data_IF_338657401794
#
_entry.id   IF_338657401794
#
_cell.length_a   1.000
_cell.length_b   1.000
_cell.length_c   1.000
_cell.angle_alpha   90.00
_cell.angle_beta   90.00
_cell.angle_gamma   90.00
#
_symmetry.space_group_name_H-M   'P 1'
#
loop_
_entity.id
_entity.type
_entity.pdbx_description
1 polymer ?
#
# COMPACT_ATOMS: atom_id res chain seq x y z
N UNK A 1 -6.92 15.97 -30.57
CA UNK A 1 -7.81 15.12 -30.14
C UNK A 1 -7.36 14.28 -28.98
N UNK A 2 -7.82 14.59 -27.73
CA UNK A 2 -6.96 14.10 -26.56
C UNK A 2 -7.01 12.79 -26.28
N UNK A 3 -5.81 11.62 -25.93
CA UNK A 3 -5.86 10.67 -25.08
C UNK A 3 -7.09 10.38 -24.13
N UNK A 4 -7.18 9.51 -23.31
CA UNK A 4 -7.72 8.66 -22.02
C UNK A 4 -6.66 8.52 -21.15
N UNK A 5 -6.55 8.67 -20.18
CA UNK A 5 -5.64 8.26 -18.78
C UNK A 5 -5.66 7.17 -18.86
N UNK A 6 -5.02 6.43 -18.10
CA UNK A 6 -5.34 4.91 -17.58
C UNK A 6 -4.52 5.23 -15.78
N UNK A 7 -5.18 4.91 -14.99
CA UNK A 7 -5.03 4.54 -13.77
C UNK A 7 -4.65 3.55 -12.91
N UNK A 8 -3.78 3.27 -12.14
CA UNK A 8 -3.51 1.92 -11.77
C UNK A 8 -4.44 1.63 -10.72
N UNK A 9 -5.14 0.03 -11.52
CA UNK A 9 -6.04 -0.85 -10.68
C UNK A 9 -6.09 -0.61 -8.83
N UNK A 10 -5.14 -0.82 -8.66
CA UNK A 10 -4.70 -0.52 -6.96
C UNK A 10 -4.84 0.50 -6.42
N UNK A 11 -4.03 1.48 -6.61
CA UNK A 11 -3.86 2.69 -5.79
C UNK A 11 -4.85 3.85 -6.49
N UNK A 12 -5.57 3.68 -7.91
CA UNK A 12 -5.92 4.88 -8.49
C UNK A 12 -5.38 5.90 -8.90
N UNK A 13 -3.79 5.90 -8.66
CA UNK A 13 -2.69 7.32 -9.43
C UNK A 13 -2.78 7.05 -10.70
N UNK A 14 -1.94 7.98 -11.16
CA UNK A 14 -1.67 7.92 -12.74
C UNK A 14 -0.45 7.53 -12.64
N UNK A 15 0.22 7.39 -14.14
CA UNK A 15 1.58 6.73 -14.38
C UNK A 15 2.27 7.10 -15.06
N UNK A 16 2.65 8.48 -14.57
CA UNK A 16 3.61 9.10 -14.82
C UNK A 16 4.21 10.48 -13.45
N UNK A 17 5.15 10.26 -13.69
CA UNK A 17 6.01 10.90 -12.69
C UNK A 17 6.21 12.37 -13.10
N UNK A 18 5.75 12.65 -14.30
CA UNK A 18 5.80 14.05 -14.92
C UNK A 18 4.43 14.94 -14.07
N UNK A 19 4.01 15.67 -13.19
CA UNK A 19 3.23 16.10 -12.75
C UNK A 19 3.33 17.62 -12.43
N UNK A 20 2.17 18.22 -12.86
CA UNK A 20 2.24 19.59 -13.33
C UNK A 20 2.33 19.92 -11.60
N UNK A 21 3.24 20.94 -11.66
CA UNK A 21 3.06 21.74 -10.11
C UNK A 21 3.53 23.23 -10.52
N UNK A 22 2.98 24.12 -9.14
CA UNK A 22 2.91 25.55 -9.79
C UNK A 22 4.42 25.97 -8.84
N UNK A 23 5.39 26.53 -9.25
CA UNK A 23 6.36 27.23 -7.60
C UNK A 23 5.75 28.43 -7.44
N UNK A 24 4.81 29.28 -8.15
CA UNK A 24 4.59 30.61 -7.58
C UNK A 24 3.10 30.53 -6.96
N UNK A 25 2.43 29.12 -6.69
CA UNK A 25 1.18 28.79 -6.27
C UNK A 25 0.07 29.68 -6.73
N UNK A 26 -0.20 30.12 -7.80
CA UNK A 26 -1.21 30.92 -8.46
C UNK A 26 -1.96 30.04 -9.25
N UNK A 27 -1.62 28.79 -9.79
CA UNK A 27 -2.69 28.41 -10.50
C UNK A 27 -3.12 27.03 -9.63
N UNK A 28 -4.58 27.04 -9.58
CA UNK A 28 -5.13 26.49 -8.69
C UNK A 28 -5.71 24.89 -9.03
N UNK A 29 -4.82 24.61 -10.51
CA UNK A 29 -5.13 23.60 -11.40
C UNK A 29 -3.82 22.45 -11.56
N UNK A 30 -3.08 23.16 -10.48
CA UNK A 30 -1.37 22.57 -10.44
C UNK A 30 -1.46 21.49 -8.80
N UNK A 31 -0.49 20.45 -8.71
CA UNK A 31 -0.31 20.57 -7.15
C UNK A 31 0.78 21.50 -6.15
N UNK A 32 0.58 21.40 -5.53
CA UNK A 32 1.37 22.62 -4.60
C UNK A 32 3.02 22.25 -4.61
N UNK A 33 3.68 23.32 -4.87
CA UNK A 33 5.18 23.05 -5.40
C UNK A 33 6.07 22.75 -4.34
N UNK A 34 5.74 23.25 -2.70
CA UNK A 34 6.21 23.30 -1.47
C UNK A 34 6.56 22.13 -1.02
N UNK A 35 4.75 21.29 -1.48
CA UNK A 35 4.54 20.21 -0.65
C UNK A 35 5.24 19.02 -1.72
N UNK A 36 5.64 18.93 -2.84
CA UNK A 36 6.25 17.54 -3.75
C UNK A 36 7.61 17.85 -4.02
N UNK A 37 8.10 19.21 -4.33
CA UNK A 37 9.41 19.39 -4.49
C UNK A 37 10.88 17.72 -4.00
N UNK A 38 10.60 17.94 -2.69
CA UNK A 38 11.28 16.75 -2.35
C UNK A 38 11.10 15.40 -2.16
N UNK A 39 9.96 14.83 -2.73
CA UNK A 39 9.24 13.53 -2.37
C UNK A 39 9.56 12.77 -3.73
N UNK A 40 9.86 11.94 -3.69
CA UNK A 40 9.71 10.73 -4.61
C UNK A 40 8.46 10.53 -5.45
N UNK A 41 8.55 10.75 -6.90
CA UNK A 41 7.44 10.34 -7.98
C UNK A 41 7.85 9.16 -8.65
N UNK A 42 9.08 8.71 -8.72
CA UNK A 42 9.84 8.11 -10.31
C UNK A 42 9.20 6.73 -9.88
N UNK A 43 8.39 6.12 -8.70
CA UNK A 43 7.52 4.61 -8.86
C UNK A 43 6.16 5.16 -9.68
N UNK A 44 5.87 6.26 -9.99
CA UNK A 44 4.50 6.26 -10.99
C UNK A 44 4.75 5.67 -12.04
N UNK A 45 6.14 5.96 -12.54
CA UNK A 45 6.57 5.39 -13.90
C UNK A 45 6.95 3.98 -14.23
N UNK A 46 6.94 3.18 -13.16
CA UNK A 46 6.81 1.46 -12.76
C UNK A 46 5.96 1.16 -12.95
N UNK A 47 5.14 0.48 -13.39
CA UNK A 47 3.86 -0.08 -14.08
C UNK A 47 4.02 -1.55 -14.15
N UNK A 48 3.31 -2.60 -14.29
CA UNK A 48 3.03 -3.91 -13.88
C UNK A 48 1.40 -3.93 -14.41
N UNK A 49 1.39 -5.09 -15.18
CA UNK A 49 -0.05 -5.48 -15.94
C UNK A 49 -0.38 -6.60 -16.42
N UNK A 50 -2.22 -6.84 -15.59
CA UNK A 50 -2.51 -8.22 -15.20
C UNK A 50 -3.10 -8.40 -16.43
N UNK A 51 -3.46 -9.76 -17.04
CA UNK A 51 -4.19 -10.17 -18.32
C UNK A 51 -4.30 -11.68 -18.52
N UNK A 52 -5.04 -11.98 -19.14
CA UNK A 52 -5.27 -13.35 -19.38
C UNK A 52 -4.67 -13.19 -21.24
N UNK A 53 -3.32 -14.81 -21.60
CA UNK A 53 -2.73 -15.32 -22.53
C UNK A 53 -3.85 -16.59 -22.49
N UNK A 54 -4.71 -16.76 -23.65
CA UNK A 54 -6.06 -17.38 -24.15
C UNK A 54 -4.80 -18.41 -24.55
N UNK A 55 -3.77 -18.57 -25.48
CA UNK A 55 -2.82 -19.26 -26.29
C UNK A 55 -1.49 -20.13 -25.33
N UNK A 56 -1.76 -19.66 -23.42
CA UNK A 56 -0.25 -20.31 -22.93
C UNK A 56 -0.73 -21.92 -22.64
N UNK A 57 0.15 -23.04 -22.97
CA UNK A 57 0.48 -23.87 -23.07
C UNK A 57 0.83 -24.78 -21.36
N UNK A 58 -0.26 -24.86 -20.74
CA UNK A 58 -0.27 -25.53 -19.14
C UNK A 58 -1.19 -26.35 -18.56
N UNK A 59 -1.64 -27.03 -17.86
CA UNK A 59 -2.80 -27.32 -17.25
C UNK A 59 -3.35 -26.14 -16.27
N UNK A 60 -2.68 -25.33 -16.19
CA UNK A 60 -2.95 -23.63 -15.97
C UNK A 60 -3.73 -22.94 -16.78
N UNK A 61 -4.97 -23.12 -17.33
CA UNK A 61 -5.28 -22.39 -18.74
C UNK A 61 -5.13 -20.80 -18.40
N UNK A 62 -4.68 -20.35 -17.57
CA UNK A 62 -4.38 -18.94 -16.35
C UNK A 62 -3.17 -18.85 -15.82
N UNK A 63 -1.83 -19.28 -16.97
CA UNK A 63 -0.61 -18.81 -16.43
C UNK A 63 -0.33 -17.92 -17.17
N UNK A 64 -0.54 -16.41 -16.32
CA UNK A 64 0.25 -15.34 -16.47
C UNK A 64 0.45 -14.42 -17.81
N UNK A 65 -0.44 -14.00 -17.80
CA UNK A 65 0.15 -12.14 -17.94
C UNK A 65 -0.26 -11.62 -16.47
N UNK A 66 0.90 -12.41 -15.91
CA UNK A 66 1.25 -11.37 -14.52
C UNK A 66 2.73 -10.78 -14.42
N UNK A 67 2.65 -9.92 -15.78
CA UNK A 67 3.63 -9.56 -16.07
C UNK A 67 4.65 -8.83 -14.99
N UNK A 68 5.38 -9.76 -14.24
CA UNK A 68 6.04 -9.63 -13.14
C UNK A 68 7.70 -9.10 -13.60
N UNK A 69 7.54 -8.14 -14.53
CA UNK A 69 8.67 -7.53 -14.97
C UNK A 69 8.21 -5.75 -15.36
N UNK A 70 8.90 -4.79 -15.30
CA UNK A 70 8.87 -3.45 -15.26
C UNK A 70 8.43 -2.99 -16.82
N UNK A 71 7.37 -2.19 -16.97
CA UNK A 71 6.87 -1.96 -17.78
C UNK A 71 7.12 -0.32 -18.12
N UNK A 72 7.82 0.28 -18.78
CA UNK A 72 7.65 1.63 -19.12
C UNK A 72 6.84 1.89 -19.84
N UNK A 73 5.46 3.34 -19.51
CA UNK A 73 4.77 3.39 -20.19
C UNK A 73 5.39 4.34 -21.16
N UNK A 74 5.40 4.14 -22.36
CA UNK A 74 5.88 4.61 -23.88
C UNK A 74 4.87 5.91 -24.40
N UNK A 75 3.62 5.88 -24.79
CA UNK A 75 2.75 6.53 -24.99
C UNK A 75 1.05 5.94 -24.40
N UNK A 76 0.48 6.52 -24.20
CA UNK A 76 -1.35 6.64 -23.53
C UNK A 76 -2.18 7.33 -25.23
N UNK A 77 -2.67 6.37 -26.00
CA UNK A 77 -3.66 6.40 -27.31
C UNK A 77 -4.55 5.87 -26.78
N UNK A 78 -5.38 6.33 -26.43
CA UNK A 78 -7.29 6.14 -25.95
C UNK A 78 -7.30 4.75 -25.31
N UNK A 79 -6.57 4.91 -24.17
CA UNK A 79 -7.10 3.45 -23.10
C UNK A 79 -5.68 3.02 -23.37
N UNK A 80 -4.79 2.88 -24.09
CA UNK A 80 -3.97 1.77 -24.85
C UNK A 80 -2.81 2.10 -23.54
N UNK A 81 -2.04 1.25 -22.89
CA UNK A 81 -0.82 1.17 -22.60
C UNK A 81 0.37 0.02 -23.31
N UNK A 82 1.60 0.47 -23.85
CA UNK A 82 3.17 0.62 -24.31
C UNK A 82 3.37 -0.26 -23.31
N UNK A 83 4.33 -1.76 -23.57
CA UNK A 83 4.88 -1.99 -22.62
C UNK A 83 5.92 -2.79 -23.44
N UNK A 84 7.16 -2.85 -22.76
CA UNK A 84 8.43 -3.36 -23.31
C UNK A 84 8.24 -4.50 -23.45
N UNK A 85 9.40 -5.45 -23.52
CA UNK A 85 9.20 -6.85 -23.67
C UNK A 85 9.79 -7.60 -22.08
N UNK A 86 9.22 -7.96 -21.38
CA UNK A 86 9.49 -8.44 -20.41
C UNK A 86 10.32 -10.04 -20.24
N UNK A 87 11.00 -10.55 -19.67
CA UNK A 87 11.07 -11.90 -18.97
C UNK A 87 10.24 -13.51 -19.00
N UNK A 88 9.01 -12.81 -18.63
CA UNK A 88 7.71 -13.81 -19.00
C UNK A 88 7.40 -14.37 -20.34
N UNK A 89 7.46 -16.02 -19.69
CA UNK A 89 7.64 -16.84 -21.03
C UNK A 89 6.08 -16.90 -21.48
N UNK A 90 5.04 -15.93 -20.48
CA UNK A 90 3.61 -16.39 -21.45
C UNK A 90 2.94 -15.15 -21.76
N UNK A 91 4.10 -14.05 -22.17
CA UNK A 91 3.73 -12.87 -22.56
C UNK A 91 3.09 -13.40 -24.17
N UNK A 92 1.93 -13.26 -24.82
CA UNK A 92 1.14 -13.50 -25.53
C UNK A 92 1.48 -13.30 -27.39
N UNK A 93 2.76 -12.96 -28.06
CA UNK A 93 2.36 -12.18 -28.93
C UNK A 93 4.01 -12.46 -29.73
N UNK A 94 4.24 -12.04 -31.10
CA UNK A 94 5.14 -12.42 -32.23
C UNK A 94 6.68 -11.85 -31.64
N UNK A 95 7.83 -12.47 -31.64
CA UNK A 95 8.90 -12.47 -31.05
C UNK A 95 9.75 -11.28 -31.30
N UNK A 96 9.11 -10.65 -32.25
CA UNK A 96 10.30 -9.59 -33.13
C UNK A 96 9.82 -8.24 -32.63
N UNK A 97 8.45 -7.90 -31.89
CA UNK A 97 8.41 -6.43 -31.52
C UNK A 97 8.84 -5.92 -30.38
N UNK A 98 9.58 -5.04 -29.69
CA UNK A 98 10.32 -4.41 -28.88
C UNK A 98 9.30 -3.50 -27.38
N UNK A 99 7.72 -3.38 -28.38
CA UNK A 99 7.08 -2.48 -27.59
C UNK A 99 5.95 -3.61 -27.80
N UNK A 100 5.27 -3.74 -26.88
CA UNK A 100 3.78 -4.02 -27.02
C UNK A 100 2.65 -3.67 -26.58
N UNK A 101 1.21 -3.41 -27.94
CA UNK A 101 0.47 -2.26 -27.41
C UNK A 101 -0.27 -3.36 -26.51
N UNK A 102 -1.23 -2.96 -25.39
CA UNK A 102 -2.42 -3.62 -24.84
C UNK A 102 -3.56 -2.75 -24.25
N UNK A 103 -4.79 -3.14 -23.84
CA UNK A 103 -5.87 -2.33 -23.94
C UNK A 103 -6.12 -2.71 -22.52
N UNK A 104 -6.18 -1.53 -21.69
CA UNK A 104 -5.92 -1.44 -20.22
C UNK A 104 -8.02 -1.14 -19.81
N UNK A 105 -8.72 -1.97 -19.43
CA UNK A 105 -9.92 -1.33 -18.32
C UNK A 105 -11.15 -2.03 -19.49
N UNK A 106 -11.13 -1.12 -20.45
CA UNK A 106 -11.70 -1.32 -21.97
C UNK A 106 -11.15 -0.92 -23.16
N UNK A 107 -11.82 -2.08 -24.02
CA UNK A 107 -12.05 -1.09 -25.56
C UNK A 107 -12.71 -0.21 -26.03
N UNK A 108 -12.32 0.93 -26.02
CA UNK A 108 -12.76 2.52 -26.26
C UNK A 108 -12.85 2.33 -27.98
N UNK A 109 -11.81 2.00 -28.76
CA UNK A 109 -11.92 1.78 -30.20
C UNK A 109 -12.69 1.10 -31.12
N UNK A 110 -13.56 0.28 -30.27
CA UNK A 110 -14.10 -0.58 -30.58
C UNK A 110 -14.02 -1.08 -31.61
N UNK A 111 -13.56 -2.43 -31.89
CA UNK A 111 -12.88 -3.10 -32.91
C UNK A 111 -13.39 -3.19 -34.11
N UNK A 112 -12.40 -2.82 -35.00
CA UNK A 112 -12.68 -2.85 -36.60
C UNK A 112 -12.62 -4.18 -37.12
N UNK A 113 -13.64 -4.89 -37.34
CA UNK A 113 -13.97 -6.31 -37.78
C UNK A 113 -12.23 -6.71 -38.67
N UNK A 114 -11.70 -7.38 -37.55
CA UNK A 114 -10.39 -7.50 -38.88
C UNK A 114 -8.63 -7.59 -38.31
N UNK A 115 -8.75 -6.37 -36.96
CA UNK A 115 -7.99 -5.90 -36.13
C UNK A 115 -8.06 -7.38 -35.30
N UNK A 116 -6.22 -8.12 -35.02
CA UNK A 116 -6.60 -8.63 -33.74
C UNK A 116 -6.59 -8.46 -32.43
N UNK A 117 -7.65 -8.83 -31.74
CA UNK A 117 -7.89 -8.09 -30.48
C UNK A 117 -6.65 -8.12 -29.69
N UNK A 118 -6.48 -6.73 -29.15
CA UNK A 118 -5.72 -6.49 -28.56
C UNK A 118 -5.78 -7.15 -27.01
N UNK A 119 -4.70 -7.65 -26.21
CA UNK A 119 -4.85 -8.26 -24.86
C UNK A 119 -5.67 -7.13 -24.12
N UNK A 120 -6.82 -7.46 -23.20
CA UNK A 120 -7.29 -6.80 -22.38
C UNK A 120 -6.40 -6.77 -20.26
N UNK A 121 -6.04 -5.93 -20.49
CA UNK A 121 -5.23 -5.74 -18.72
C UNK A 121 -5.77 -5.07 -17.75
N UNK A 122 -5.41 -4.92 -16.92
CA UNK A 122 -5.50 -4.33 -15.65
C UNK A 122 -3.68 -4.09 -15.30
N UNK A 123 -3.68 -2.76 -15.11
CA UNK A 123 -2.21 -1.64 -15.20
C UNK A 123 -1.99 -1.85 -13.95
N UNK A 124 -1.29 -1.55 -13.14
CA UNK A 124 -0.84 -1.56 -11.68
C UNK A 124 0.15 -1.00 -11.21
N UNK A 125 1.20 -0.11 -10.64
CA UNK A 125 2.69 0.10 -10.08
C UNK A 125 2.94 -0.89 -9.30
N UNK A 126 4.23 -1.14 -9.61
CA UNK A 126 5.01 -2.40 -9.22
C UNK A 126 4.81 -2.19 -7.97
N UNK A 127 5.34 -1.32 -7.25
CA UNK A 127 5.15 -1.74 -5.41
C UNK A 127 3.49 -1.57 -4.55
N UNK A 128 2.11 -1.00 -5.70
CA UNK A 128 1.24 -1.37 -5.40
C UNK A 128 0.96 -2.71 -5.03
N UNK A 129 1.48 -3.93 -5.98
CA UNK A 129 1.01 -5.03 -5.99
C UNK A 129 2.52 -5.63 -5.04
N UNK A 130 3.38 -6.09 -5.06
CA UNK A 130 4.40 -6.83 -4.85
C UNK A 130 5.03 -5.68 -3.34
N UNK A 131 4.95 -4.96 -2.85
CA UNK A 131 4.92 -4.40 -1.36
C UNK A 131 3.85 -4.30 -0.25
N UNK A 132 2.77 -3.61 -1.57
CA UNK A 132 1.57 -3.65 -0.41
C UNK A 132 0.64 -4.56 -0.92
N UNK A 133 -0.11 -5.05 -1.59
CA UNK A 133 -1.36 -5.95 -2.05
C UNK A 133 -0.59 -7.39 -1.83
N UNK A 134 0.71 -8.03 -1.87
CA UNK A 134 0.88 -9.23 -1.78
C UNK A 134 1.38 -9.12 0.17
N UNK A 135 1.35 -8.38 0.77
CA UNK A 135 1.47 -8.39 1.96
C UNK A 135 0.10 -8.32 2.90
N UNK A 136 -0.89 -7.32 2.30
CA UNK A 136 -2.30 -7.73 2.22
C UNK A 136 -2.72 -8.94 2.41
N UNK A 137 -2.44 -9.61 1.39
CA UNK A 137 -3.21 -10.97 0.30
C UNK A 137 -2.53 -12.08 1.54
N UNK A 138 -1.17 -11.83 2.13
CA UNK A 138 -0.46 -13.02 3.03
C UNK A 138 -0.65 -12.82 4.23
N UNK A 139 -1.84 -11.68 4.54
CA UNK A 139 -2.08 -11.84 5.95
C UNK A 139 -3.17 -12.72 6.58
N UNK A 140 -3.91 -13.14 4.96
CA UNK A 140 -4.41 -14.25 5.51
C UNK A 140 -4.35 -15.56 4.90
N UNK A 141 -3.72 -15.49 3.41
CA UNK A 141 -3.33 -16.65 2.68
C UNK A 141 -1.89 -16.73 2.67
N UNK A 142 -1.39 -17.99 2.71
CA UNK A 142 0.25 -18.77 3.42
C UNK A 142 0.56 -19.48 1.93
N UNK A 143 -0.40 -19.41 0.41
CA UNK A 143 0.18 -20.25 -0.94
C UNK A 143 0.35 -19.12 -1.80
N UNK A 144 0.54 -19.36 -3.14
CA UNK A 144 0.91 -18.97 -3.91
C UNK A 144 0.07 -17.97 -4.49
N UNK A 145 0.30 -16.69 -5.05
CA UNK A 145 -0.90 -15.94 -5.17
C UNK A 145 -1.28 -16.48 -6.72
N UNK A 146 -2.52 -16.19 -7.09
CA UNK A 146 -3.06 -17.31 -7.99
C UNK A 146 -3.50 -16.16 -8.77
N UNK A 147 -2.69 -15.75 -10.28
CA UNK A 147 -3.17 -14.58 -11.31
C UNK A 147 -4.48 -14.89 -11.51
N UNK A 148 -5.18 -15.91 -11.81
CA UNK A 148 -6.35 -16.59 -12.71
C UNK A 148 -7.42 -16.19 -11.68
N UNK A 149 -7.24 -16.35 -10.38
CA UNK A 149 -8.71 -15.65 -9.31
C UNK A 149 -8.45 -14.31 -9.16
N UNK A 150 -6.83 -13.25 -8.99
CA UNK A 150 -6.71 -12.10 -8.95
C UNK A 150 -7.30 -11.35 -10.15
N UNK A 151 -7.11 -11.97 -11.50
CA UNK A 151 -7.68 -11.72 -12.59
C UNK A 151 -9.34 -11.26 -12.49
N UNK A 152 -9.84 -12.56 -12.10
CA UNK A 152 -11.10 -12.41 -12.00
C UNK A 152 -12.03 -11.80 -11.32
N UNK A 153 -11.00 -11.62 -10.44
CA UNK A 153 -11.36 -10.50 -9.27
C UNK A 153 -11.32 -8.80 -9.90
N UNK A 154 -10.65 -8.78 -10.38
CA UNK A 154 -10.36 -7.11 -11.13
C UNK A 154 -11.12 -7.23 -12.11
N UNK A 155 -11.47 -8.21 -12.95
CA UNK A 155 -12.87 -8.34 -13.87
C UNK A 155 -14.27 -7.82 -13.19
N UNK A 156 -14.37 -8.91 -12.08
CA UNK A 156 -15.66 -8.33 -11.67
C UNK A 156 -16.05 -6.90 -11.05
N UNK A 157 -14.87 -6.50 -10.76
CA UNK A 157 -14.76 -5.17 -10.43
C UNK A 157 -14.45 -3.92 -11.36
N UNK A 158 -14.45 -4.55 -12.46
CA UNK A 158 -14.45 -3.78 -13.36
C UNK A 158 -15.86 -3.43 -14.09
N UNK A 159 -16.33 -2.24 -14.13
CA UNK A 159 -17.63 -1.52 -14.75
C UNK A 159 -17.87 -1.39 -15.84
N UNK A 160 -16.58 -1.72 -16.71
CA UNK A 160 -16.67 -2.01 -18.46
C UNK A 160 -16.51 -0.69 -19.01
N UNK A 161 -16.52 0.50 -18.41
CA UNK A 161 -16.30 2.30 -18.76
C UNK A 161 -15.33 2.84 -18.37
N UNK A 162 -14.44 2.33 -17.55
CA UNK A 162 -13.68 3.11 -16.50
C UNK A 162 -12.31 2.94 -16.40
N UNK A 163 -11.58 4.39 -16.32
CA UNK A 163 -9.79 4.24 -16.23
C UNK A 163 -9.54 3.71 -14.84
N UNK A 164 -10.24 3.22 -14.02
CA UNK A 164 -9.96 2.54 -12.70
C UNK A 164 -10.95 1.70 -12.58
N UNK A 165 -10.50 0.69 -11.57
CA UNK A 165 -11.76 -0.22 -10.92
C UNK A 165 -12.85 0.42 -9.92
N UNK A 166 -14.21 -0.42 -9.70
CA UNK A 166 -15.07 -0.28 -8.97
C UNK A 166 -14.49 -0.35 -7.70
N UNK A 167 -14.08 0.64 -7.03
CA UNK A 167 -13.15 -0.21 -5.34
C UNK A 167 -13.55 1.54 -4.97
N UNK A 168 -13.71 1.38 -3.37
CA UNK A 168 -13.37 2.68 -2.48
C UNK A 168 -12.07 2.67 -2.30
N UNK A 169 -11.59 4.06 -2.97
CA UNK A 169 -10.02 4.18 -2.80
C UNK A 169 -9.51 4.81 -1.53
N UNK A 170 -10.59 5.40 -0.99
CA UNK A 170 -10.29 6.27 0.40
C UNK A 170 -10.35 7.78 -0.02
N UNK A 171 -10.06 8.47 1.22
CA UNK A 171 -9.55 9.71 1.05
C UNK A 171 -8.84 10.36 0.82
N UNK A 172 -7.85 11.31 -0.06
CA UNK A 172 -8.96 12.27 -1.20
C UNK A 172 -9.18 10.99 -2.22
N UNK A 173 -10.43 10.33 -2.76
CA UNK A 173 -10.99 9.84 -3.55
C UNK A 173 -10.32 10.13 -4.91
N UNK A 174 -9.31 9.35 -5.80
CA UNK A 174 -8.49 9.57 -7.00
C UNK A 174 -10.04 9.98 -8.23
N UNK A 175 -9.61 10.73 -9.09
CA UNK A 175 -10.59 11.05 -10.19
C UNK A 175 -11.44 10.01 -10.97
N UNK A 176 -11.98 9.51 -11.84
CA UNK A 176 -13.01 8.76 -12.12
C UNK A 176 -13.03 9.14 -13.70
N UNK A 177 -12.28 10.13 -14.17
CA UNK A 177 -12.61 11.00 -15.69
C UNK A 177 -11.63 10.27 -16.53
N UNK A 178 -11.79 11.09 -17.69
CA UNK A 178 -11.23 10.57 -19.13
C UNK A 178 -9.75 11.21 -18.43
N UNK A 179 -9.46 12.43 -18.01
CA UNK A 179 -8.01 13.19 -17.72
C UNK A 179 -7.77 12.75 -16.39
N UNK A 180 -6.05 12.58 -16.29
CA UNK A 180 -5.57 13.21 -14.75
C UNK A 180 -5.94 14.31 -14.38
N UNK A 181 -6.65 15.09 -13.31
CA UNK A 181 -6.54 16.74 -12.60
C UNK A 181 -5.63 16.81 -11.38
N UNK A 182 -4.71 17.58 -11.45
CA UNK A 182 -3.64 17.89 -10.66
C UNK A 182 -4.93 19.27 -9.20
N UNK A 183 -5.33 18.36 -9.08
CA UNK A 183 -5.89 19.01 -7.72
C UNK A 183 -4.71 19.49 -6.39
N UNK A 184 -5.18 20.80 -5.51
CA UNK A 184 -4.26 21.29 -4.53
C UNK A 184 -4.74 20.36 -3.63
N UNK A 185 -4.20 19.78 -2.71
CA UNK A 185 -4.50 19.25 -1.32
C UNK A 185 -4.46 17.82 -1.65
N UNK A 186 -4.59 17.18 -2.84
CA UNK A 186 -4.63 15.26 -3.16
C UNK A 186 -3.08 15.14 -3.48
N UNK A 187 -1.62 15.80 -3.11
CA UNK A 187 -0.91 15.39 -3.44
C UNK A 187 -0.74 14.17 -2.66
N UNK A 188 -1.25 13.52 -2.04
CA UNK A 188 -0.70 12.08 -1.26
C UNK A 188 -0.86 10.83 -2.36
N UNK A 189 -1.75 11.66 -3.62
CA UNK A 189 -1.93 10.56 -4.46
C UNK A 189 -0.88 9.77 -5.18
N UNK A 190 0.01 10.81 -5.24
CA UNK A 190 0.96 11.12 -6.21
C UNK A 190 2.44 10.79 -5.65
N UNK A 191 2.75 10.27 -4.23
CA UNK A 191 3.94 10.25 -3.62
C UNK A 191 3.70 8.83 -2.66
N UNK A 192 5.61 8.52 -3.26
CA UNK A 192 5.69 6.87 -2.86
C UNK A 192 5.23 6.43 -1.19
N UNK A 193 3.92 5.63 -1.72
CA UNK A 193 3.57 4.94 -0.47
C UNK A 193 4.53 4.09 0.43
N UNK A 194 5.52 3.14 0.00
CA UNK A 194 6.50 2.51 0.76
C UNK A 194 7.60 2.88 1.14
N UNK A 195 8.66 4.10 0.28
CA UNK A 195 9.42 4.34 0.86
C UNK A 195 9.37 5.78 1.55
N UNK A 196 8.98 5.92 2.98
CA UNK A 196 8.79 6.52 3.87
C UNK A 196 10.04 7.27 4.97
N UNK A 197 10.89 8.11 4.52
CA UNK A 197 11.88 8.37 5.10
C UNK A 197 11.60 9.24 6.77
N UNK A 198 10.39 9.90 6.94
CA UNK A 198 10.05 9.83 7.57
C UNK A 198 10.07 8.56 9.24
N UNK A 199 9.10 7.39 8.15
CA UNK A 199 9.19 6.38 9.27
C UNK A 199 10.33 5.59 9.72
N UNK A 200 11.20 5.71 8.59
CA UNK A 200 12.75 5.24 8.40
C UNK A 200 13.42 5.70 9.70
N UNK A 201 13.23 7.14 9.84
CA UNK A 201 13.67 7.90 10.98
C UNK A 201 13.54 7.81 12.46
N UNK A 202 11.89 6.88 12.67
CA UNK A 202 11.40 7.13 13.89
C UNK A 202 11.44 5.69 14.10
N UNK A 203 11.54 4.73 13.24
CA UNK A 203 12.10 3.24 13.74
C UNK A 203 13.50 2.94 14.04
N UNK A 204 14.26 4.21 13.28
CA UNK A 204 15.63 3.94 13.40
C UNK A 204 16.12 4.45 15.37
N UNK A 205 15.35 5.08 15.04
CA UNK A 205 15.59 6.20 16.77
C UNK A 205 15.01 5.28 17.84
N UNK A 206 13.73 4.16 17.50
CA UNK A 206 13.14 2.74 18.40
C UNK A 206 14.52 1.70 18.43
N UNK A 207 14.91 1.81 17.46
CA UNK A 207 16.02 0.44 17.39
C UNK A 207 17.49 0.93 18.15
N UNK A 208 17.60 2.10 18.12
CA UNK A 208 19.00 2.79 18.43
C UNK A 208 18.46 2.61 20.10
N UNK A 209 17.41 2.92 20.48
CA UNK A 209 17.07 2.51 22.08
C UNK A 209 17.37 1.32 22.78
N UNK A 210 17.08 0.46 21.73
CA UNK A 210 17.41 -1.04 22.34
C UNK A 210 18.66 -1.53 22.24
N UNK A 211 19.54 -0.91 21.55
CA UNK A 211 21.28 -1.20 21.67
C UNK A 211 21.99 -0.65 22.82
N UNK A 212 20.98 0.31 23.30
CA UNK A 212 21.31 1.19 24.30
C UNK A 212 21.32 0.02 26.00
N UNK A 213 22.74 -0.77 26.33
CA UNK A 213 22.31 -1.38 27.41
C UNK A 213 21.59 -0.46 28.32
N UNK A 214 20.06 -0.84 28.82
CA UNK A 214 19.58 -0.26 30.16
C UNK A 214 20.82 -0.21 30.92
N UNK A 215 21.07 0.72 31.22
CA UNK A 215 21.68 1.30 32.87
C UNK A 215 20.78 0.64 33.73
N UNK A 216 21.24 0.13 34.82
CA UNK A 216 20.08 -0.67 36.00
C UNK A 216 19.78 0.43 36.46
N UNK A 217 18.52 0.92 35.89
CA UNK A 217 18.22 1.84 36.80
C UNK A 217 17.58 1.63 37.82
N UNK A 218 17.74 2.91 38.95
CA UNK A 218 18.07 2.14 40.41
C UNK A 218 16.35 2.44 40.77
N UNK A 219 15.71 1.78 41.70
CA UNK A 219 14.61 1.28 42.98
C UNK A 219 13.29 1.23 42.49
N UNK A 220 12.92 0.61 43.16
CA UNK A 220 11.15 -0.24 42.61
C UNK A 220 10.72 0.73 44.09
N UNK A 221 10.94 1.69 44.16
CA UNK A 221 10.64 2.77 45.05
C UNK A 221 9.28 3.06 45.05
N UNK A 222 8.82 2.91 44.34
CA UNK A 222 6.87 3.88 44.03
C UNK A 222 6.48 2.42 44.14
N UNK A 223 5.18 2.12 44.94
CA UNK A 223 4.42 1.92 44.87
C UNK A 223 3.42 1.49 43.81
N UNK A 224 3.35 0.68 42.76
CA UNK A 224 2.53 0.13 41.68
C UNK A 224 1.12 -0.32 42.33
N UNK A 225 0.27 0.73 41.63
CA UNK A 225 -1.43 0.00 41.68
C UNK A 225 -1.33 -1.24 41.52
N UNK A 226 -0.99 -1.75 40.52
CA UNK A 226 -0.92 -3.15 39.86
C UNK A 226 -0.46 -4.22 40.29
N UNK A 227 0.28 -3.59 41.34
CA UNK A 227 0.95 -4.54 42.18
C UNK A 227 0.42 -5.93 43.23
N UNK A 228 -1.18 -4.91 43.23
CA UNK A 228 -2.71 -6.14 43.91
C UNK A 228 -3.43 -6.87 42.95
N UNK A 229 -2.68 -6.89 41.46
CA UNK A 229 -4.13 -7.22 40.82
C UNK A 229 -2.96 -8.90 40.47
N UNK A 230 -3.80 -9.95 40.47
CA UNK A 230 -3.23 -11.01 39.69
C UNK A 230 -2.55 -10.88 38.44
N UNK A 231 -1.37 -12.00 37.54
CA UNK A 231 -1.11 -12.23 36.29
C UNK A 231 -2.21 -11.66 35.21
N UNK A 232 -3.35 -12.65 35.82
CA UNK A 232 -4.62 -12.91 35.21
C UNK A 232 -5.23 -11.60 34.60
N UNK A 233 -5.63 -10.77 35.86
CA UNK A 233 -6.10 -9.95 35.56
C UNK A 233 -5.18 -8.37 34.49
N UNK A 234 -4.12 -8.73 34.79
CA UNK A 234 -3.43 -7.59 34.02
C UNK A 234 -3.12 -7.97 32.29
N UNK A 235 -3.36 -9.54 32.26
CA UNK A 235 -3.72 -9.92 30.70
C UNK A 235 -5.02 -9.86 30.03
N UNK A 236 -5.98 -9.85 30.96
CA UNK A 236 -7.40 -8.72 30.37
C UNK A 236 -7.03 -7.41 30.46
N UNK A 237 -6.47 -6.84 31.31
CA UNK A 237 -6.31 -5.30 30.60
C UNK A 237 -5.78 -5.39 29.27
N UNK A 238 -4.50 -6.04 29.59
CA UNK A 238 -4.11 -5.94 27.84
C UNK A 238 -5.00 -6.62 26.93
N UNK A 239 -5.69 -7.65 26.69
CA UNK A 239 -6.39 -7.40 25.77
C UNK A 239 -7.45 -6.29 25.59
N UNK A 240 -7.75 -5.44 26.30
CA UNK A 240 -8.46 -4.36 26.09
C UNK A 240 -8.39 -2.74 25.76
N UNK A 241 -6.70 -3.15 25.42
CA UNK A 241 -6.09 -2.05 25.06
C UNK A 241 -5.40 -1.81 23.87
N UNK A 242 -5.73 -0.60 22.81
CA UNK A 242 -4.81 -0.49 21.87
C UNK A 242 -3.62 -1.40 21.91
N UNK A 243 -2.23 -1.08 20.60
CA UNK A 243 -0.93 -1.34 20.60
C UNK A 243 -0.52 0.04 21.14
N UNK A 244 -0.73 1.10 20.78
CA UNK A 244 -0.18 2.09 21.23
C UNK A 244 -0.16 1.99 22.89
N UNK A 245 -1.24 1.94 23.51
CA UNK A 245 -1.65 2.38 25.10
C UNK A 245 -1.38 1.25 25.26
N UNK A 246 -1.12 0.02 25.05
CA UNK A 246 -0.24 -1.92 25.44
C UNK A 246 0.99 -0.96 26.35
N UNK A 247 1.65 0.22 25.19
CA UNK A 247 3.20 0.53 24.92
C UNK A 247 3.36 1.16 26.03
N UNK A 248 2.52 2.42 26.34
CA UNK A 248 2.10 3.23 27.12
C UNK A 248 2.38 2.84 28.57
N UNK A 249 1.26 1.92 28.97
CA UNK A 249 1.26 1.08 30.04
C UNK A 249 2.39 0.62 30.76
N UNK A 250 3.09 -0.74 29.82
CA UNK A 250 4.47 -0.95 30.27
C UNK A 250 5.09 0.19 30.67
N UNK A 251 5.47 0.98 29.63
CA UNK A 251 6.37 2.27 29.93
C UNK A 251 6.32 2.85 31.17
N UNK A 252 5.03 3.06 31.56
CA UNK A 252 4.57 3.89 32.89
C UNK A 252 4.73 3.24 34.07
N UNK A 253 4.43 1.65 34.53
CA UNK A 253 4.12 0.93 35.35
C UNK A 253 5.26 -0.34 35.25
N UNK A 254 5.65 -0.32 36.13
CA UNK A 254 7.11 -1.55 36.20
C UNK A 254 6.47 -2.92 36.36
N UNK A 255 5.37 -3.21 37.12
CA UNK A 255 4.98 -4.16 36.91
C UNK A 255 3.66 -4.58 35.95
N UNK A 256 3.74 -3.52 35.38
CA UNK A 256 2.63 -4.05 33.66
C UNK A 256 4.34 -4.70 33.24
N UNK A 257 5.54 -3.62 32.92
CA UNK A 257 6.48 -3.56 32.07
C UNK A 257 6.87 -5.28 32.17
N UNK A 258 7.25 -5.43 33.62
CA UNK A 258 7.58 -6.97 33.78
C UNK A 258 6.56 -8.36 33.42
N UNK A 259 5.16 -7.86 33.02
CA UNK A 259 4.22 -8.74 32.90
C UNK A 259 4.20 -9.63 31.22
N UNK A 260 4.47 -10.63 30.92
CA UNK A 260 5.10 -11.28 29.80
C UNK A 260 3.62 -11.00 29.07
N UNK A 261 3.70 -10.92 28.40
CA UNK A 261 2.39 -10.94 27.31
C UNK A 261 2.30 -12.69 26.87
N UNK A 262 1.21 -13.14 26.31
CA UNK A 262 1.28 -14.26 25.38
C UNK A 262 2.20 -14.36 24.37
N UNK A 263 2.44 -15.47 23.31
CA UNK A 263 3.44 -15.23 22.80
C UNK A 263 2.33 -15.17 21.27
N UNK A 264 2.81 -14.42 20.43
CA UNK A 264 2.01 -14.02 19.03
C UNK A 264 0.86 -12.81 19.56
N UNK A 265 0.69 -12.72 20.64
CA UNK A 265 -0.10 -11.67 21.24
C UNK A 265 0.36 -10.15 20.58
N UNK A 266 1.08 -9.68 20.56
CA UNK A 266 2.01 -8.35 20.00
C UNK A 266 2.11 -8.38 18.57
N UNK A 267 2.31 -9.07 18.01
CA UNK A 267 2.41 -9.22 16.65
C UNK A 267 0.88 -9.15 16.21
N UNK A 268 -0.17 -10.22 16.89
CA UNK A 268 -1.29 -10.25 16.09
C UNK A 268 -2.08 -8.63 16.49
N UNK A 269 -1.82 -8.52 17.82
CA UNK A 269 -2.65 -7.18 17.92
C UNK A 269 -1.97 -5.59 17.13
N UNK A 270 -1.02 -6.00 16.32
CA UNK A 270 -0.69 -4.95 15.66
C UNK A 270 -0.75 -5.21 14.04
N UNK A 271 -1.05 -6.42 13.84
CA UNK A 271 -1.42 -6.72 12.33
C UNK A 271 -2.91 -6.52 12.15
N UNK A 272 -3.52 -6.73 13.35
CA UNK A 272 -4.95 -6.50 13.32
C UNK A 272 -5.61 -4.76 13.31
N UNK A 273 -4.68 -4.28 13.82
CA UNK A 273 -4.87 -2.85 14.39
C UNK A 273 -4.40 -1.80 13.33
N UNK A 274 -2.67 -2.00 13.10
CA UNK A 274 -2.17 -1.05 12.19
C UNK A 274 -1.47 -2.38 11.13
N UNK A 275 -1.97 -2.82 10.13
CA UNK A 275 -1.53 -3.96 9.22
C UNK A 275 -0.62 -3.23 8.04
N UNK A 276 -0.69 -1.95 8.21
CA UNK A 276 0.00 -1.33 6.89
C UNK A 276 1.25 -0.61 7.24
N UNK A 277 1.63 -0.57 8.94
CA UNK A 277 2.78 0.36 9.46
C UNK A 277 3.94 -1.42 9.91
N UNK A 278 3.94 -2.84 9.02
CA UNK A 278 5.12 -3.39 8.62
C UNK A 278 6.22 -3.01 9.06
N UNK A 279 6.91 -2.43 9.09
CA UNK A 279 8.23 -2.06 9.61
C UNK A 279 8.34 -2.32 10.93
N UNK A 280 7.42 -1.77 12.00
CA UNK A 280 7.39 -2.07 13.34
C UNK A 280 6.89 -3.41 13.83
N UNK A 281 6.13 -4.16 13.47
CA UNK A 281 6.11 -5.96 13.23
C UNK A 281 6.99 -6.51 13.35
N UNK A 282 7.94 -6.14 12.90
CA UNK A 282 9.63 -7.32 13.62
C UNK A 282 10.21 -6.82 14.56
N UNK A 283 9.71 -5.38 15.07
CA UNK A 283 10.63 -4.47 16.08
C UNK A 283 9.86 -5.39 17.38
N UNK A 284 11.35 -5.42 18.13
CA UNK A 284 11.23 -6.22 19.70
C UNK A 284 10.96 -5.26 20.71
N UNK A 285 10.01 -4.50 21.34
CA UNK A 285 9.83 -3.12 22.08
C UNK A 285 10.13 -2.93 23.01
N UNK A 286 9.63 -4.38 23.87
CA UNK A 286 9.46 -5.22 25.24
C UNK A 286 10.48 -5.37 25.71
N UNK A 287 11.63 -4.71 25.87
CA UNK A 287 13.36 -4.82 26.18
C UNK A 287 13.44 -3.64 27.32
N UNK A 288 13.13 -2.72 27.40
CA UNK A 288 13.00 -1.76 28.45
C UNK A 288 11.54 -0.56 28.26
N UNK A 289 11.71 -0.09 28.89
CA UNK A 289 10.27 0.73 29.35
C UNK A 289 10.70 2.00 28.49
N UNK A 290 11.78 2.36 28.44
CA UNK A 290 12.27 3.66 27.19
C UNK A 290 12.03 3.07 25.97
N UNK A 291 12.38 2.21 25.61
CA UNK A 291 11.74 1.31 24.04
C UNK A 291 10.45 1.54 23.64
N UNK A 292 9.63 0.78 25.01
CA UNK A 292 8.25 0.81 25.11
C UNK A 292 7.52 2.18 25.22
N UNK A 293 8.05 3.24 25.66
CA UNK A 293 7.83 4.73 25.82
C UNK A 293 8.36 5.16 24.37
N UNK A 294 8.96 5.15 23.73
CA UNK A 294 9.17 5.58 22.23
C UNK A 294 8.16 5.29 21.23
N UNK A 295 8.39 3.67 21.19
CA UNK A 295 7.12 2.97 20.28
C UNK A 295 5.71 3.43 20.49
N UNK A 296 5.55 3.14 21.91
CA UNK A 296 4.12 4.00 22.10
C UNK A 296 4.18 5.30 21.72
N UNK A 297 4.82 6.58 21.75
CA UNK A 297 4.51 7.76 21.39
C UNK A 297 4.68 7.79 19.62
N UNK A 298 5.39 7.17 18.99
CA UNK A 298 5.07 6.66 17.41
C UNK A 298 3.79 6.16 17.25
N UNK A 299 3.32 5.02 17.82
CA UNK A 299 1.80 4.43 17.66
C UNK A 299 0.95 5.04 17.81
N UNK A 300 1.10 6.43 18.93
CA UNK A 300 -0.29 7.03 19.38
C UNK A 300 0.09 8.23 18.09
N UNK A 301 1.17 8.70 17.86
CA UNK A 301 1.10 9.60 16.76
C UNK A 301 1.05 9.50 15.28
N UNK A 302 1.35 8.28 14.67
CA UNK A 302 1.02 7.52 13.11
C UNK A 302 -0.50 7.42 13.05
N UNK A 303 -1.15 7.10 14.19
CA UNK A 303 -2.56 6.90 14.02
C UNK A 303 -3.16 8.43 13.72
N UNK A 304 -2.77 9.50 13.99
CA UNK A 304 -3.27 10.60 13.34
C UNK A 304 -2.56 11.08 12.12
N UNK A 305 -1.22 10.71 11.92
CA UNK A 305 -0.75 11.28 10.89
C UNK A 305 -0.40 10.02 9.57
N UNK A 306 -1.47 9.10 9.98
CA UNK A 306 -1.63 8.39 8.42
C UNK A 306 -2.43 8.53 8.03
N UNK A 307 -3.57 9.61 8.51
CA UNK A 307 -5.16 9.84 7.89
C UNK A 307 -4.69 11.18 7.12
N UNK A 308 -5.64 11.33 6.16
CA UNK A 308 -5.57 12.55 4.94
C UNK A 308 -6.77 13.64 5.90
N UNK A 309 -6.42 14.59 6.34
CA UNK A 309 -7.00 15.47 6.39
C UNK A 309 -7.31 16.68 5.16
N UNK A 310 -8.38 17.20 4.93
CA UNK A 310 -8.40 18.42 3.54
C UNK A 310 -7.92 20.09 4.44
N UNK A 311 -8.34 19.75 5.98
CA UNK A 311 -8.32 21.38 6.63
C UNK A 311 -6.71 21.40 6.51
N UNK A 312 -5.86 20.85 7.13
CA UNK A 312 -3.94 20.86 7.07
C UNK A 312 -3.31 19.40 6.35
N UNK A 313 -2.12 19.85 6.66
CA UNK A 313 -1.15 19.12 5.74
C UNK A 313 -0.34 18.27 7.02
N UNK A 314 -1.17 18.07 9.03
CA UNK A 314 0.08 17.48 9.58
C UNK A 314 -0.26 15.89 9.52
N UNK A 315 -0.13 15.23 8.33
CA UNK A 315 -0.21 14.29 8.22
C UNK A 315 1.08 13.93 7.26
N UNK A 316 2.00 12.71 7.05
CA UNK A 316 2.61 12.01 6.52
C UNK A 316 2.31 11.63 4.78
N UNK A 317 2.41 12.39 3.97
CA UNK A 317 1.76 11.75 2.49
C UNK A 317 1.99 10.73 2.44
N UNK A 318 3.19 9.88 2.18
CA UNK A 318 3.28 8.52 1.72
C UNK A 318 2.94 7.65 3.03
N UNK A 319 2.71 7.67 3.90
CA UNK A 319 2.17 6.85 5.07
C UNK A 319 0.60 6.99 4.57
N UNK A 320 -0.05 8.29 4.54
CA UNK A 320 -1.54 8.02 4.38
C UNK A 320 -1.99 7.51 3.10
N UNK A 321 -0.79 7.73 2.32
CA UNK A 321 -0.61 6.96 1.07
C UNK A 321 -0.98 5.52 1.25
N UNK A 322 -0.17 5.16 1.72
CA UNK A 322 0.12 3.86 1.90
C UNK A 322 -1.52 3.56 2.90
N UNK A 323 -2.01 4.13 3.72
CA UNK A 323 -3.06 3.39 4.69
C UNK A 323 -4.10 3.44 3.72
N UNK A 324 -4.45 3.86 2.89
CA UNK A 324 -5.47 4.53 1.83
C UNK A 324 -5.63 3.53 0.97
N UNK A 325 -4.56 3.03 0.24
CA UNK A 325 -4.47 1.82 -0.62
C UNK A 325 -4.32 0.66 -0.20
N UNK A 326 -3.98 0.16 1.30
CA UNK A 326 -4.02 -0.93 2.37
C UNK A 326 -5.90 -1.28 2.28
N UNK A 327 -6.02 -0.45 2.47
CA UNK A 327 -7.58 -0.21 2.35
C UNK A 327 -8.33 -0.59 1.04
N UNK A 328 -8.02 -0.03 0.00
CA UNK A 328 -8.14 -0.94 -1.21
C UNK A 328 -7.84 -2.57 -1.49
N UNK A 329 -6.12 -2.49 -0.97
CA UNK A 329 -6.06 -4.25 -0.81
C UNK A 329 -7.00 -4.98 -0.35
N UNK A 330 -7.21 -4.46 1.17
CA UNK A 330 -8.29 -5.13 2.09
C UNK A 330 -9.76 -5.90 1.38
N UNK A 331 -10.20 -4.66 0.66
CA UNK A 331 -11.16 -5.12 -0.33
C UNK A 331 -11.25 -6.09 -1.49
N UNK A 332 -9.85 -5.91 -2.12
CA UNK A 332 -9.20 -6.96 -2.89
C UNK A 332 -8.96 -8.57 -2.57
N UNK A 333 -8.46 -8.00 -1.44
CA UNK A 333 -8.30 -9.55 -0.48
C UNK A 333 -9.51 -10.52 -0.24
N UNK A 334 -10.54 -9.52 0.25
CA UNK A 334 -11.74 -10.40 0.43
C UNK A 334 -12.29 -10.96 -0.82
N UNK A 335 -12.40 -10.56 -1.79
CA UNK A 335 -12.69 -11.06 -2.74
C UNK A 335 -11.81 -12.01 -3.49
N UNK A 336 -10.69 -12.09 -3.36
CA UNK A 336 -9.68 -12.91 -4.04
C UNK A 336 -9.49 -14.05 -2.73
N UNK A 337 -10.22 -13.96 -1.50
CA UNK A 337 -10.17 -15.40 -1.07
C UNK A 337 -11.53 -15.63 -1.10
N UNK A 338 -13.05 -14.80 -1.17
CA UNK A 338 -13.96 -15.65 -1.93
C UNK A 338 -13.97 -16.47 -3.17
N UNK A 339 -12.73 -16.42 -4.00
CA UNK A 339 -12.46 -16.23 -5.29
C UNK A 339 -11.63 -17.77 -5.22
N UNK A 340 -10.91 -17.70 -3.92
CA UNK A 340 -10.33 -18.94 -4.06
C UNK A 340 -11.47 -20.66 -3.17
N UNK A 341 -12.29 -20.22 -2.76
CA UNK A 341 -13.61 -21.26 -1.72
C UNK A 341 -14.16 -21.51 -3.26
#
# INVERSE_FOLDING_TARGET
MGGWAVYCAICGGPFSSQVEMDPEGTDERCYRYDVLKNCDLEWLDELCALGMNPDATGDDKALEIAVHDIFKVINHVLGGIEVARGDDPNVPFDQTADNIPMIAYYDYGGGTEGDTAQPLVFPFHEICYHDILQRCLKQEYSGQIRGDVLFNVFESLNGGRYVRLQLDYGEPEPPAEQFWYHQPGHELLVVNPVQIAQIDADIERIKRSLCQKASPNQNPGKWDIFDKLPHELRHEIFKLLPAGSILALKAASWTMHVTTLPRGFWRDTLRAEIPWLWEIHDVDVFQSQESEDKASKLLLDIEKKSRYTAENDDYVLGLANRRRIWGVCEQIRTRYLDGLA
#
